data_IF_736977749546
#
_entry.id   IF_736977749546
#
_cell.length_a   1.000
_cell.length_b   1.000
_cell.length_c   1.000
_cell.angle_alpha   90.00
_cell.angle_beta   90.00
_cell.angle_gamma   90.00
#
_symmetry.space_group_name_H-M   'P 1'
#
loop_
_entity.id
_entity.type
_entity.pdbx_description
1 polymer ?
#
# COMPACT_ATOMS: atom_id res chain seq x y z
N UNK A 1 0.51 38.23 1.71
CA UNK A 1 0.90 37.48 1.46
C UNK A 1 0.16 36.29 0.91
N UNK A 2 -1.08 36.89 0.35
CA UNK A 2 -1.36 35.99 -0.54
C UNK A 2 -1.79 36.46 -1.88
N UNK A 3 -1.06 37.06 -2.64
CA UNK A 3 -1.06 37.41 -4.09
C UNK A 3 0.43 36.73 -5.05
N UNK A 4 1.22 35.79 -3.87
CA UNK A 4 2.12 35.26 -4.69
C UNK A 4 1.58 33.84 -5.69
N UNK A 5 0.62 33.24 -5.21
CA UNK A 5 0.31 31.94 -5.87
C UNK A 5 0.14 32.44 -7.27
N UNK A 6 -0.64 33.25 -7.60
CA UNK A 6 -1.45 33.51 -8.89
C UNK A 6 -0.28 33.70 -9.92
N UNK A 7 0.61 33.81 -10.01
CA UNK A 7 1.98 33.82 -11.04
C UNK A 7 2.38 32.31 -11.20
N UNK A 8 1.42 31.63 -12.14
CA UNK A 8 2.21 30.44 -12.92
C UNK A 8 3.31 30.25 -13.26
N UNK A 9 4.25 28.94 -12.79
CA UNK A 9 4.51 28.56 -13.48
C UNK A 9 4.55 26.64 -13.33
N UNK A 10 3.44 26.83 -13.72
CA UNK A 10 2.81 25.50 -14.19
C UNK A 10 2.27 25.71 -16.05
N UNK A 11 3.04 25.58 -16.79
CA UNK A 11 2.61 25.16 -18.14
C UNK A 11 2.40 23.98 -17.94
N UNK A 12 1.25 23.79 -17.94
CA UNK A 12 0.26 22.37 -18.39
C UNK A 12 1.64 21.85 -19.23
N UNK A 13 2.12 21.10 -19.48
CA UNK A 13 2.98 20.09 -20.42
C UNK A 13 1.32 19.65 -20.78
N UNK A 14 0.36 19.63 -21.52
CA UNK A 14 0.19 18.73 -21.94
C UNK A 14 0.57 17.54 -22.50
N UNK A 15 0.77 16.36 -21.90
CA UNK A 15 0.88 14.84 -22.16
C UNK A 15 0.19 14.58 -23.10
N UNK A 16 0.47 14.14 -24.25
CA UNK A 16 0.42 13.97 -25.50
C UNK A 16 -0.94 13.03 -25.35
N UNK A 17 -1.86 13.41 -25.89
CA UNK A 17 -3.36 13.23 -25.97
C UNK A 17 -3.70 11.65 -26.58
N UNK A 18 -3.02 11.16 -26.34
CA UNK A 18 -3.00 9.50 -26.72
C UNK A 18 -3.17 8.04 -25.41
N UNK A 19 -4.08 8.40 -24.54
CA UNK A 19 -4.87 7.61 -23.56
C UNK A 19 -3.41 7.33 -22.15
N UNK A 20 -2.67 8.55 -22.06
CA UNK A 20 -2.43 8.59 -20.88
C UNK A 20 -3.33 9.85 -19.70
N UNK A 21 -4.08 8.92 -18.31
CA UNK A 21 -4.72 9.78 -17.57
C UNK A 21 -3.44 10.70 -17.28
N UNK A 22 -4.04 11.75 -16.37
CA UNK A 22 -3.17 12.60 -15.06
C UNK A 22 -2.37 11.65 -14.15
N UNK A 23 -1.34 12.07 -13.55
CA UNK A 23 -0.70 11.10 -12.65
C UNK A 23 -1.81 11.34 -11.05
N UNK A 24 -2.55 12.25 -11.35
CA UNK A 24 -3.28 12.45 -10.56
C UNK A 24 -4.52 11.56 -10.16
N UNK A 25 -4.74 10.86 -11.88
CA UNK A 25 -5.81 9.92 -11.87
C UNK A 25 -5.91 8.42 -12.06
N UNK A 26 -4.42 8.27 -11.48
CA UNK A 26 -3.78 7.11 -11.17
C UNK A 26 -3.35 6.95 -10.08
N UNK A 27 -3.02 7.93 -9.26
CA UNK A 27 -2.71 8.10 -7.88
C UNK A 27 -3.99 7.90 -6.72
N UNK A 28 -3.94 7.29 -5.97
CA UNK A 28 -5.52 7.05 -5.18
C UNK A 28 -5.24 8.08 -4.43
N UNK A 29 -4.03 8.84 -3.63
CA UNK A 29 -4.13 9.45 -2.82
C UNK A 29 -5.43 10.77 -2.73
N UNK A 30 -6.32 10.90 -1.72
CA UNK A 30 -7.57 12.13 -2.29
C UNK A 30 -6.59 13.53 -2.35
N UNK A 31 -6.84 14.35 -2.83
CA UNK A 31 -6.66 15.71 -2.80
C UNK A 31 -5.04 15.88 -3.02
N UNK A 32 -4.85 15.08 -3.92
CA UNK A 32 -3.48 14.68 -3.50
C UNK A 32 -2.17 15.69 -4.19
N UNK A 33 -2.63 17.26 -4.52
CA UNK A 33 -2.18 18.39 -5.39
C UNK A 33 -1.75 18.64 -3.70
N UNK A 34 -3.11 18.87 -2.75
CA UNK A 34 -2.89 19.14 -1.58
C UNK A 34 -3.11 19.10 0.01
N UNK A 35 -2.79 17.51 -0.56
CA UNK A 35 -2.51 16.34 0.68
C UNK A 35 -1.10 16.84 1.47
N UNK A 36 -1.47 16.94 2.73
CA UNK A 36 0.13 17.49 3.56
C UNK A 36 0.46 15.79 3.40
N UNK A 37 0.08 15.05 3.12
CA UNK A 37 0.93 13.53 3.10
C UNK A 37 0.31 12.82 2.18
N UNK A 38 1.41 12.38 1.27
CA UNK A 38 0.98 11.71 0.23
C UNK A 38 0.69 9.91 -0.15
N UNK A 39 2.52 9.49 0.40
CA UNK A 39 2.33 8.17 0.72
C UNK A 39 3.42 7.88 1.86
N UNK A 40 3.33 6.93 2.58
CA UNK A 40 4.18 6.52 3.89
C UNK A 40 4.70 5.02 3.47
N UNK A 41 5.88 4.75 4.16
CA UNK A 41 7.16 3.18 4.12
C UNK A 41 7.00 3.17 5.41
N UNK A 42 7.13 2.06 5.91
CA UNK A 42 8.02 1.67 6.95
C UNK A 42 8.91 1.01 6.85
N UNK A 43 10.21 1.48 7.42
CA UNK A 43 11.60 0.84 7.51
C UNK A 43 11.16 -0.63 7.48
N UNK A 44 12.11 -2.01 6.89
CA UNK A 44 11.45 -2.65 7.22
C UNK A 44 11.91 -3.77 8.56
N UNK A 45 13.47 -3.04 8.97
CA UNK A 45 13.90 -3.81 10.42
C UNK A 45 14.18 -2.92 11.25
N UNK A 46 14.18 -1.61 11.44
CA UNK A 46 13.56 -0.65 13.07
C UNK A 46 12.53 0.12 12.66
N UNK A 47 12.08 0.95 13.95
CA UNK A 47 10.74 1.86 14.36
C UNK A 47 11.09 3.41 13.32
N UNK A 48 11.39 3.29 12.12
CA UNK A 48 11.50 4.35 11.24
C UNK A 48 10.77 4.40 10.01
N UNK A 49 9.77 5.76 10.05
CA UNK A 49 8.72 5.80 8.81
C UNK A 49 8.89 6.56 8.34
N UNK A 50 9.03 6.54 6.71
CA UNK A 50 9.43 7.95 5.83
C UNK A 50 7.87 8.19 5.42
N UNK A 51 7.78 9.49 5.60
CA UNK A 51 6.72 10.27 5.28
C UNK A 51 7.22 11.12 3.80
N UNK A 52 6.36 10.79 2.67
CA UNK A 52 6.22 12.11 1.56
C UNK A 52 5.54 13.10 2.11
N UNK A 53 5.48 14.19 1.90
CA UNK A 53 4.69 15.48 2.06
C UNK A 53 4.48 16.30 0.82
N UNK A 54 3.74 17.22 0.82
CA UNK A 54 3.17 17.96 -0.36
C UNK A 54 4.06 18.97 -0.81
N UNK A 55 5.10 18.69 -0.43
CA UNK A 55 6.40 19.87 -1.33
C UNK A 55 7.21 18.81 -1.85
N UNK A 56 7.07 17.22 -1.93
CA UNK A 56 8.24 16.34 -2.16
C UNK A 56 9.20 16.25 -1.22
N UNK A 57 8.42 16.37 -0.15
CA UNK A 57 10.13 16.12 0.57
C UNK A 57 10.05 14.61 1.09
N UNK A 58 10.87 14.37 2.01
CA UNK A 58 10.65 13.09 2.56
C UNK A 58 11.25 13.10 4.09
N UNK A 59 10.37 12.76 4.79
CA UNK A 59 10.76 13.18 6.45
C UNK A 59 10.71 11.86 7.25
N UNK A 60 11.88 11.17 7.93
CA UNK A 60 11.99 10.45 8.27
C UNK A 60 11.94 10.15 9.76
N UNK A 61 10.71 9.80 10.52
CA UNK A 61 10.30 9.92 11.50
C UNK A 61 11.18 8.60 12.61
N UNK A 62 11.75 8.63 13.17
CA UNK A 62 12.23 7.56 14.15
C UNK A 62 11.93 7.96 15.55
N UNK A 63 11.25 6.70 16.62
CA UNK A 63 11.12 6.86 17.53
C UNK A 63 12.23 6.81 18.91
N UNK A 64 13.73 6.81 18.02
CA UNK A 64 15.12 6.92 18.67
C UNK A 64 15.48 8.11 18.75
N UNK A 65 15.28 9.10 18.00
CA UNK A 65 16.07 10.26 17.87
C UNK A 65 14.88 11.53 17.72
N UNK A 66 15.05 12.38 18.03
CA UNK A 66 14.00 14.01 18.17
C UNK A 66 14.36 14.48 17.10
N UNK A 67 16.31 14.41 16.12
CA UNK A 67 15.98 14.43 14.77
C UNK A 67 15.56 13.84 13.90
N UNK A 68 14.89 14.87 12.83
CA UNK A 68 13.94 14.27 12.10
C UNK A 68 14.57 14.65 10.71
N UNK A 69 15.13 13.82 9.70
CA UNK A 69 16.13 13.41 8.35
C UNK A 69 15.15 14.29 7.29
N UNK A 70 15.34 14.84 6.72
CA UNK A 70 14.55 15.74 5.29
C UNK A 70 15.32 15.29 4.26
N UNK A 71 14.96 14.29 2.89
CA UNK A 71 15.27 14.09 2.17
C UNK A 71 14.99 15.02 0.62
N UNK A 72 15.81 15.68 0.13
CA UNK A 72 15.63 16.52 -1.23
C UNK A 72 16.55 16.88 -2.12
N UNK A 73 16.08 16.27 -3.17
CA UNK A 73 16.71 16.57 -4.08
C UNK A 73 15.89 17.18 -5.96
N UNK A 74 16.36 17.89 -6.34
CA UNK A 74 16.01 18.70 -7.75
C UNK A 74 15.02 18.00 -8.49
N UNK A 75 15.85 16.65 -8.60
CA UNK A 75 14.72 15.62 -9.56
C UNK A 75 13.82 15.04 -8.35
N UNK A 76 13.22 15.19 -7.46
CA UNK A 76 12.26 14.85 -6.80
C UNK A 76 10.99 15.54 -7.03
N UNK A 77 10.22 15.38 -7.84
CA UNK A 77 9.11 15.84 -8.08
C UNK A 77 7.58 15.16 -8.32
N UNK A 78 6.46 15.73 -7.78
CA UNK A 78 5.07 14.74 -7.83
C UNK A 78 5.99 13.51 -7.25
N UNK A 79 5.69 13.40 -6.54
CA UNK A 79 6.22 12.06 -5.60
C UNK A 79 5.00 11.30 -5.38
N UNK A 80 4.98 9.88 -5.98
CA UNK A 80 3.84 9.20 -6.07
C UNK A 80 4.34 7.74 -4.89
N UNK A 81 4.76 7.12 -5.03
CA UNK A 81 5.18 6.18 -4.31
C UNK A 81 6.52 5.93 -3.45
N UNK A 82 6.98 5.42 -2.07
CA UNK A 82 8.41 5.60 -1.72
C UNK A 82 7.95 3.72 -1.34
N UNK A 83 9.42 3.13 -1.20
CA UNK A 83 9.16 1.85 -0.94
C UNK A 83 11.00 1.75 -0.62
N UNK A 84 10.90 1.22 0.76
CA UNK A 84 12.26 0.55 1.23
C UNK A 84 12.73 -0.43 0.82
N UNK A 85 14.29 -0.73 0.83
CA UNK A 85 14.79 -2.46 -0.08
C UNK A 85 14.56 -2.94 1.68
N UNK A 86 13.93 -4.37 1.09
CA UNK A 86 13.99 -5.58 2.23
C UNK A 86 15.65 -5.28 2.65
N UNK A 87 15.45 -5.92 3.70
CA UNK A 87 16.95 -6.96 4.23
C UNK A 87 17.50 -5.80 4.08
N UNK A 88 18.25 -4.79 3.70
CA UNK A 88 18.98 -3.44 3.47
C UNK A 88 18.66 -2.73 4.29
N UNK A 89 17.89 -2.49 4.46
CA UNK A 89 17.59 -0.86 5.41
C UNK A 89 17.56 0.02 4.86
N UNK A 90 19.26 0.38 4.16
CA UNK A 90 19.68 1.79 3.85
C UNK A 90 19.13 2.43 3.03
N UNK A 91 18.46 1.62 1.96
CA UNK A 91 17.88 2.38 0.63
C UNK A 91 16.34 2.41 0.34
N UNK A 92 16.10 3.92 0.18
CA UNK A 92 14.19 4.63 -0.27
C UNK A 92 14.55 4.21 -1.62
N UNK A 93 13.50 3.60 -2.29
CA UNK A 93 13.34 3.81 -3.37
C UNK A 93 12.14 4.93 -3.54
N UNK A 94 12.04 6.08 -4.46
CA UNK A 94 11.16 6.69 -4.69
C UNK A 94 10.61 6.95 -6.39
N UNK A 95 9.40 6.64 -6.39
CA UNK A 95 8.81 7.15 -7.37
C UNK A 95 8.53 8.38 -7.61
N UNK A 96 8.96 8.92 -9.17
CA UNK A 96 8.61 10.90 -9.22
C UNK A 96 8.23 10.93 -10.45
N UNK A 97 8.20 12.15 -10.43
CA UNK A 97 8.25 12.55 -12.21
C UNK A 97 9.29 12.36 -12.95
N UNK A 98 10.41 12.21 -12.89
CA UNK A 98 11.26 12.38 -13.55
C UNK A 98 12.04 10.84 -13.91
N UNK A 99 11.77 9.78 -13.10
CA UNK A 99 12.11 8.62 -12.84
C UNK A 99 11.99 7.97 -11.64
N UNK A 100 13.45 7.18 -11.26
CA UNK A 100 12.89 6.56 -10.01
C UNK A 100 14.50 7.35 -9.20
N UNK A 101 14.59 7.89 -7.79
CA UNK A 101 15.22 8.08 -7.24
C UNK A 101 15.03 6.59 -6.26
N UNK A 102 16.62 6.47 -6.03
CA UNK A 102 17.18 5.70 -4.71
C UNK A 102 18.20 6.41 -3.90
N UNK A 103 17.28 6.47 -2.65
CA UNK A 103 18.48 7.18 -2.04
C UNK A 103 19.11 6.51 -0.81
N UNK A 104 20.46 6.43 -0.48
CA UNK A 104 21.01 5.54 0.17
C UNK A 104 21.37 6.45 1.43
N UNK A 105 21.09 5.47 3.01
CA UNK A 105 20.57 6.79 3.73
C UNK A 105 21.52 6.27 4.95
N UNK A 106 22.71 6.53 5.23
CA UNK A 106 23.14 6.19 6.70
C UNK A 106 23.11 6.64 7.83
N UNK A 107 22.17 6.64 8.17
CA UNK A 107 21.44 6.66 10.15
C UNK A 107 22.78 6.40 11.07
N UNK A 108 23.51 7.02 10.79
CA UNK A 108 24.74 7.08 12.09
C UNK A 108 24.36 7.63 13.57
N UNK A 109 24.65 7.57 14.81
CA UNK A 109 24.41 8.07 15.88
C UNK A 109 25.06 9.47 16.01
N UNK A 110 25.31 10.17 14.86
CA UNK A 110 26.02 11.26 14.74
C UNK A 110 24.94 12.54 14.39
N UNK A 111 24.64 13.29 14.39
CA UNK A 111 23.94 14.89 13.81
C UNK A 111 24.01 14.66 12.11
N UNK A 112 25.10 14.05 11.61
CA UNK A 112 25.53 14.34 10.29
C UNK A 112 24.51 13.22 9.39
N UNK A 113 23.44 12.79 9.29
CA UNK A 113 23.32 11.86 8.59
C UNK A 113 23.77 12.11 6.59
N UNK A 114 24.90 11.37 6.60
CA UNK A 114 25.12 11.08 4.91
C UNK A 114 24.02 10.19 3.80
N UNK A 115 23.32 11.45 3.64
CA UNK A 115 22.61 10.83 2.41
C UNK A 115 23.00 10.94 1.11
N UNK A 116 23.17 10.22 0.23
CA UNK A 116 22.74 10.63 -1.70
C UNK A 116 22.22 9.85 -2.39
N UNK A 117 21.63 10.28 -3.46
CA UNK A 117 20.44 9.86 -4.19
C UNK A 117 21.17 9.99 -5.83
N UNK A 118 20.36 8.86 -6.35
CA UNK A 118 21.33 7.74 -7.45
C UNK A 118 19.45 8.16 -8.06
N UNK A 119 19.67 9.08 -9.29
CA UNK A 119 18.35 9.16 -10.38
C UNK A 119 18.51 7.86 -11.84
N UNK A 120 17.54 6.64 -11.47
CA UNK A 120 17.53 6.03 -12.52
C UNK A 120 16.92 6.34 -13.81
N UNK A 121 16.64 6.11 -15.13
CA UNK A 121 16.36 6.77 -16.02
C UNK A 121 15.99 5.97 -17.33
N UNK A 122 14.49 5.67 -17.81
CA UNK A 122 14.64 5.08 -19.04
C UNK A 122 13.81 5.96 -20.14
N UNK A 123 14.32 5.67 -21.16
CA UNK A 123 13.32 6.62 -22.30
C UNK A 123 11.98 6.31 -22.38
N UNK A 124 11.32 7.28 -22.07
CA UNK A 124 9.47 6.87 -22.03
C UNK A 124 8.75 6.16 -20.83
N UNK A 125 9.73 6.23 -20.06
CA UNK A 125 9.33 5.36 -18.77
C UNK A 125 9.32 6.29 -17.46
N UNK A 126 8.62 7.66 -17.94
CA UNK A 126 8.12 8.83 -17.03
C UNK A 126 6.65 9.72 -17.77
N UNK A 127 5.71 10.17 -16.25
CA UNK A 127 6.36 9.71 -15.20
C UNK A 127 6.53 8.81 -14.32
N UNK A 128 6.90 8.30 -13.39
CA UNK A 128 7.10 7.23 -12.60
C UNK A 128 6.05 7.05 -11.61
N UNK A 129 4.52 6.30 -11.03
CA UNK A 129 3.93 6.35 -10.04
C UNK A 129 4.10 5.13 -9.14
N UNK A 130 4.94 4.33 -9.93
CA UNK A 130 4.63 2.96 -8.75
C UNK A 130 6.34 2.74 -8.58
N UNK A 131 6.70 2.08 -7.32
CA UNK A 131 8.32 1.21 -7.13
C UNK A 131 8.08 0.21 -6.01
N UNK A 132 8.53 -0.64 -6.36
CA UNK A 132 7.99 -2.05 -5.77
C UNK A 132 9.56 -2.57 -5.99
N UNK A 133 10.34 -2.87 -4.13
CA UNK A 133 11.23 -3.82 -4.32
C UNK A 133 10.74 -5.35 -3.90
N UNK A 134 11.73 -5.77 -4.76
CA UNK A 134 11.38 -7.50 -4.28
C UNK A 134 11.68 -8.20 -3.09
N UNK A 135 10.69 -9.04 -2.66
CA UNK A 135 11.44 -8.98 -0.92
C UNK A 135 12.57 -9.67 -0.74
N UNK A 136 13.34 -9.82 -1.25
CA UNK A 136 14.55 -10.22 -1.07
C UNK A 136 15.76 -9.19 -1.60
N UNK A 137 14.91 -7.86 -1.53
CA UNK A 137 15.94 -6.71 -2.37
C UNK A 137 16.50 -6.65 -3.46
N UNK A 138 16.70 -7.62 -4.03
CA UNK A 138 17.85 -7.79 -5.22
C UNK A 138 17.07 -6.72 -6.58
N UNK A 139 16.21 -7.15 -6.63
CA UNK A 139 15.34 -6.58 -7.84
C UNK A 139 14.32 -5.23 -7.43
N UNK A 140 14.31 -4.29 -8.40
CA UNK A 140 13.45 -3.18 -7.66
C UNK A 140 12.52 -3.27 -9.58
N UNK A 141 10.78 -2.99 -9.21
CA UNK A 141 10.46 -2.79 -9.72
C UNK A 141 9.48 -1.36 -10.32
N UNK A 142 9.53 -0.67 -11.40
CA UNK A 142 8.62 0.72 -11.59
C UNK A 142 8.00 0.42 -12.90
N UNK A 143 6.69 1.64 -12.32
CA UNK A 143 5.41 1.12 -13.44
C UNK A 143 5.39 3.02 -14.12
N UNK A 144 4.79 3.26 -15.14
CA UNK A 144 4.66 4.26 -15.34
C UNK A 144 3.49 4.54 -16.44
N UNK A 145 1.87 5.43 -16.10
CA UNK A 145 0.93 5.32 -17.26
C UNK A 145 1.21 5.54 -18.68
N UNK A 146 2.76 6.08 -18.77
CA UNK A 146 3.61 6.75 -20.29
C UNK A 146 4.23 5.06 -20.66
N UNK A 147 3.99 4.15 -19.74
CA UNK A 147 4.69 2.88 -20.81
C UNK A 147 4.31 1.84 -20.57
N UNK A 148 4.20 1.18 -21.51
CA UNK A 148 3.18 -0.35 -21.49
C UNK A 148 4.32 -1.22 -21.12
N UNK A 149 5.33 -1.00 -20.67
CA UNK A 149 6.61 -2.04 -20.32
C UNK A 149 7.14 -1.72 -18.79
N UNK A 150 6.64 -2.37 -17.57
CA UNK A 150 7.38 -2.56 -16.26
C UNK A 150 8.89 -2.56 -16.96
N UNK A 151 9.85 -1.39 -15.65
CA UNK A 151 11.14 -1.68 -15.83
C UNK A 151 11.61 -2.57 -14.22
N UNK A 152 12.96 -3.36 -14.53
CA UNK A 152 13.34 -3.95 -13.82
C UNK A 152 14.67 -3.55 -13.50
N UNK A 153 15.39 -3.49 -12.54
CA UNK A 153 16.10 -2.39 -11.96
C UNK A 153 17.50 -3.35 -10.98
N UNK A 154 18.22 -3.23 -12.00
CA UNK A 154 19.68 -4.17 -11.28
C UNK A 154 20.13 -2.58 -10.54
N UNK A 155 19.74 -1.78 -9.18
CA UNK A 155 20.46 -1.00 -8.59
C UNK A 155 21.93 -0.97 -8.68
N UNK A 156 22.43 -1.71 -8.68
CA UNK A 156 24.08 -1.88 -8.43
C UNK A 156 24.74 -1.40 -9.80
N UNK A 157 23.81 -1.65 -10.80
CA UNK A 157 24.90 -0.79 -11.92
C UNK A 157 24.06 -0.45 -12.48
N UNK A 158 22.97 0.58 -12.14
CA UNK A 158 21.84 1.47 -12.47
C UNK A 158 21.14 0.94 -13.97
N UNK A 159 20.98 -0.19 -14.22
CA UNK A 159 20.35 -0.63 -15.45
C UNK A 159 18.94 -1.05 -15.64
N UNK A 160 18.00 -0.86 -16.36
CA UNK A 160 16.72 -1.33 -16.45
C UNK A 160 16.82 -1.97 -17.65
N UNK A 161 15.88 -3.34 -17.03
CA UNK A 161 15.58 -4.75 -18.35
C UNK A 161 14.51 -4.54 -18.57
N UNK A 162 13.59 -3.48 -19.56
CA UNK A 162 12.42 -3.76 -19.61
C UNK A 162 12.00 -4.90 -19.68
N UNK A 163 10.48 -5.08 -19.28
CA UNK A 163 9.82 -6.27 -19.34
C UNK A 163 8.20 -5.69 -19.77
N UNK A 164 8.02 -6.62 -21.06
CA UNK A 164 6.60 -6.42 -21.67
C UNK A 164 5.94 -7.39 -22.50
N UNK A 165 4.73 -7.38 -22.21
CA UNK A 165 3.76 -8.02 -23.13
C UNK A 165 3.13 -7.27 -24.14
N UNK A 166 2.76 -8.23 -24.78
CA UNK A 166 1.61 -7.82 -26.23
C UNK A 166 0.12 -7.08 -25.46
N UNK A 167 -0.07 -6.26 -26.01
CA UNK A 167 -1.78 -6.14 -25.19
C UNK A 167 -1.54 -5.18 -24.27
N UNK A 168 -2.22 -4.35 -23.65
CA UNK A 168 -2.24 -3.51 -22.58
C UNK A 168 -2.01 -2.32 -22.60
N UNK A 169 -2.39 -0.92 -22.06
CA UNK A 169 -2.37 0.40 -21.81
C UNK A 169 -0.69 0.22 -21.17
N UNK A 170 0.00 2.16 -20.80
CA UNK A 170 0.94 2.21 -19.22
C UNK A 170 0.07 1.50 -18.36
N UNK A 171 1.60 1.35 -17.46
CA UNK A 171 1.00 0.60 -16.17
C UNK A 171 0.94 1.47 -15.10
N UNK A 172 -0.32 1.34 -14.02
CA UNK A 172 -0.09 1.83 -13.19
C UNK A 172 0.83 1.89 -11.65
N UNK A 173 0.51 0.65 -11.38
CA UNK A 173 1.40 -0.44 -10.09
C UNK A 173 1.61 -1.53 -10.20
N UNK A 174 2.61 -1.90 -9.45
CA UNK A 174 2.87 -3.05 -9.45
C UNK A 174 2.89 -3.68 -7.85
N UNK A 175 2.60 -4.85 -7.89
CA UNK A 175 2.78 -5.74 -6.44
C UNK A 175 3.40 -6.61 -6.01
N UNK A 176 4.36 -7.41 -5.12
CA UNK A 176 5.14 -8.54 -4.75
C UNK A 176 4.60 -9.34 -4.06
N UNK A 177 4.14 -10.57 -4.29
CA UNK A 177 3.94 -11.20 -3.24
C UNK A 177 4.98 -11.59 -2.01
N UNK A 178 4.67 -11.86 -0.73
CA UNK A 178 5.54 -11.87 0.24
C UNK A 178 6.71 -12.97 0.17
N UNK A 179 6.53 -14.03 -0.54
CA UNK A 179 7.66 -14.70 -1.18
C UNK A 179 8.48 -14.26 -2.26
N UNK A 180 7.42 -13.52 -3.14
CA UNK A 180 8.64 -13.14 -4.45
C UNK A 180 8.38 -13.90 -5.58
N UNK A 181 7.26 -15.00 -5.35
CA UNK A 181 7.17 -15.66 -6.63
C UNK A 181 6.21 -15.24 -7.43
N UNK A 182 5.27 -14.40 -7.20
CA UNK A 182 4.73 -13.47 -8.21
C UNK A 182 4.70 -12.19 -7.98
N UNK A 183 4.28 -11.68 -9.18
CA UNK A 183 4.48 -10.03 -9.24
C UNK A 183 3.17 -9.81 -10.40
N UNK A 184 2.31 -8.92 -9.63
CA UNK A 184 0.68 -8.60 -9.49
C UNK A 184 1.38 -7.26 -10.29
N UNK A 185 0.71 -6.47 -12.02
CA UNK A 185 0.70 -5.45 -12.72
C UNK A 185 -0.63 -4.82 -13.37
N UNK A 186 -1.00 -3.57 -12.91
CA UNK A 186 -2.17 -3.11 -12.97
C UNK A 186 -2.18 -2.49 -14.46
N UNK A 187 -2.57 -2.06 -15.44
CA UNK A 187 -2.63 -0.86 -16.57
C UNK A 187 -3.47 0.01 -16.23
N UNK A 188 -3.48 1.13 -16.88
CA UNK A 188 -4.38 2.19 -16.91
C UNK A 188 -5.99 1.89 -17.38
N UNK A 189 -6.27 0.70 -18.05
CA UNK A 189 -7.44 0.45 -18.57
C UNK A 189 -7.50 -0.73 -17.32
N UNK A 190 -8.94 -1.83 -18.05
CA UNK A 190 -9.41 -3.09 -17.32
C UNK A 190 -8.18 -4.31 -17.75
N UNK A 191 -6.96 -4.42 -17.67
CA UNK A 191 -6.47 -5.22 -18.17
C UNK A 191 -5.19 -5.16 -16.89
N UNK A 192 -5.61 -6.39 -15.94
CA UNK A 192 -4.01 -6.67 -15.07
C UNK A 192 -3.43 -7.67 -15.26
N UNK A 193 -2.17 -8.47 -14.80
CA UNK A 193 -1.53 -9.13 -14.93
C UNK A 193 -1.02 -10.04 -13.69
N UNK A 194 -0.66 -11.21 -13.73
CA UNK A 194 0.04 -11.68 -12.49
C UNK A 194 1.08 -12.41 -13.47
N UNK A 195 2.35 -12.19 -12.67
CA UNK A 195 3.26 -12.65 -13.22
C UNK A 195 3.86 -13.62 -12.53
N UNK A 196 4.15 -15.34 -13.01
CA UNK A 196 5.23 -16.17 -11.88
C UNK A 196 6.34 -15.66 -12.19
N UNK A 197 7.50 -15.31 -11.35
CA UNK A 197 8.99 -15.13 -11.37
C UNK A 197 9.83 -15.98 -10.86
N UNK A 198 8.86 -17.48 -10.45
CA UNK A 198 9.43 -18.23 -9.21
C UNK A 198 10.72 -18.87 -10.37
N UNK A 199 10.94 -18.87 -11.58
CA UNK A 199 11.60 -19.61 -12.43
C UNK A 199 12.35 -18.79 -12.87
N UNK A 200 13.72 -18.28 -12.53
CA UNK A 200 14.50 -18.03 -12.96
C UNK A 200 15.42 -17.02 -13.94
N UNK A 201 14.90 -17.83 -15.48
CA UNK A 201 14.71 -17.66 -16.37
C UNK A 201 13.83 -16.62 -17.35
N UNK A 202 12.66 -17.34 -17.27
CA UNK A 202 11.66 -16.74 -17.82
C UNK A 202 9.74 -16.82 -16.55
N UNK A 203 9.77 -15.62 -16.90
CA UNK A 203 8.45 -14.93 -16.32
C UNK A 203 7.52 -14.93 -16.82
N UNK A 204 6.98 -16.09 -16.60
CA UNK A 204 5.19 -15.81 -17.04
C UNK A 204 4.26 -15.21 -16.51
N UNK A 205 3.49 -14.55 -17.59
CA UNK A 205 2.29 -13.79 -17.25
C UNK A 205 1.05 -14.13 -17.65
N UNK A 206 -0.01 -14.49 -16.75
CA UNK A 206 -1.42 -14.63 -17.05
C UNK A 206 -2.14 -12.87 -17.20
N UNK A 207 -3.12 -13.06 -17.89
CA UNK A 207 -3.76 -11.90 -18.25
C UNK A 207 -5.28 -12.21 -17.72
N UNK A 208 -5.88 -10.78 -17.12
CA UNK A 208 -7.25 -11.05 -16.67
C UNK A 208 -7.70 -9.80 -17.05
N UNK A 209 -9.19 -9.63 -17.18
CA UNK A 209 -9.63 -7.91 -17.35
C UNK A 209 -11.27 -7.81 -16.29
N UNK A 210 -10.91 -6.55 -15.68
CA UNK A 210 -11.99 -6.62 -15.05
C UNK A 210 -13.25 -5.80 -15.82
N UNK A 211 -14.41 -6.28 -15.80
CA UNK A 211 -15.56 -6.00 -16.53
C UNK A 211 -15.81 -4.52 -16.71
N UNK A 212 -15.01 -3.23 -16.21
CA UNK A 212 -15.46 -2.24 -16.03
C UNK A 212 -14.48 -1.55 -15.16
N UNK A 213 -13.78 -0.27 -15.81
CA UNK A 213 -12.82 0.73 -15.27
C UNK A 213 -11.70 0.56 -14.80
N UNK A 214 -10.41 0.27 -14.25
CA UNK A 214 -9.37 -0.79 -14.08
C UNK A 214 -9.09 -0.77 -12.59
N UNK A 215 -7.81 -1.98 -12.26
CA UNK A 215 -7.74 -2.13 -10.78
C UNK A 215 -7.41 -1.12 -10.05
N UNK A 216 -7.87 -0.49 -8.98
CA UNK A 216 -7.45 0.81 -8.16
C UNK A 216 -6.46 0.46 -7.15
N UNK A 217 -6.80 -0.70 -6.78
CA UNK A 217 -5.88 -1.34 -5.33
C UNK A 217 -6.01 -2.73 -5.31
N UNK A 218 -4.75 -3.09 -4.92
CA UNK A 218 -4.10 -5.06 -4.93
C UNK A 218 -3.11 -5.19 -3.80
N UNK A 219 -3.50 -6.28 -3.22
CA UNK A 219 -2.66 -6.54 -1.99
C UNK A 219 -2.42 -8.09 -2.39
N UNK A 220 -1.48 -9.00 -1.73
CA UNK A 220 -1.14 -9.89 -1.37
C UNK A 220 -1.68 -10.55 -0.19
N UNK A 221 -2.26 -11.31 -0.07
CA UNK A 221 -1.87 -12.05 1.56
C UNK A 221 -1.44 -13.39 1.98
N UNK A 222 -1.67 -14.01 2.61
CA UNK A 222 -1.22 -15.69 2.96
C UNK A 222 -1.52 -16.23 1.73
N UNK A 223 -0.58 -17.23 1.27
CA UNK A 223 -0.91 -18.58 0.99
C UNK A 223 -1.17 -18.17 -0.49
N UNK A 224 -0.57 -16.96 -1.17
CA UNK A 224 -0.82 -16.12 -2.68
C UNK A 224 -1.79 -16.14 -2.87
N UNK A 225 -2.81 -15.62 -2.05
CA UNK A 225 -4.13 -14.69 -2.25
C UNK A 225 -3.86 -13.42 -2.85
N UNK A 226 -4.56 -13.12 -3.81
CA UNK A 226 -4.49 -11.97 -4.12
C UNK A 226 -5.69 -11.47 -4.08
N UNK A 227 -6.27 -10.20 -3.14
CA UNK A 227 -7.11 -9.23 -3.14
C UNK A 227 -6.93 -7.98 -4.14
N UNK A 228 -7.78 -7.70 -4.74
CA UNK A 228 -8.31 -6.42 -5.80
C UNK A 228 -9.70 -6.30 -5.90
N UNK A 229 -9.09 -4.64 -5.93
CA UNK A 229 -10.56 -3.94 -5.98
C UNK A 229 -10.73 -2.86 -7.67
N UNK A 230 -11.26 -2.64 -8.24
CA UNK A 230 -11.49 -1.46 -9.41
C UNK A 230 -11.87 0.00 -8.53
N UNK A 231 -11.74 0.96 -9.71
CA UNK A 231 -12.07 1.89 -9.13
C UNK A 231 -13.30 2.62 -9.75
N UNK A 232 -14.46 1.65 -9.62
CA UNK A 232 -15.56 2.11 -9.86
C UNK A 232 -16.38 1.78 -8.90
N UNK A 233 -17.75 3.11 -8.74
CA UNK A 233 -18.46 3.47 -7.77
C UNK A 233 -19.16 1.81 -6.96
N UNK A 234 -18.87 0.52 -7.75
CA UNK A 234 -19.15 -0.45 -6.88
C UNK A 234 -18.05 -1.15 -6.25
N UNK A 235 -17.80 -0.95 -4.81
CA UNK A 235 -16.77 -1.44 -4.46
C UNK A 235 -16.50 -2.51 -4.10
N UNK A 236 -16.34 -3.82 -4.89
CA UNK A 236 -16.46 -4.98 -4.35
C UNK A 236 -14.91 -5.58 -4.35
N UNK A 237 -14.36 -6.22 -3.63
CA UNK A 237 -13.10 -6.86 -3.54
C UNK A 237 -13.29 -8.44 -4.12
N UNK A 238 -12.89 -8.25 -5.17
CA UNK A 238 -12.48 -9.88 -5.58
C UNK A 238 -11.32 -10.48 -5.23
N UNK A 239 -11.42 -11.93 -4.77
CA UNK A 239 -10.37 -12.65 -4.59
C UNK A 239 -10.09 -13.72 -5.60
N UNK A 240 -8.74 -13.96 -5.70
CA UNK A 240 -7.47 -14.39 -6.56
C UNK A 240 -6.81 -15.34 -6.38
N UNK A 241 -6.91 -16.85 -5.67
CA UNK A 241 -6.10 -17.56 -5.18
C UNK A 241 -5.14 -18.40 -6.23
N UNK A 242 -3.67 -18.07 -6.11
CA UNK A 242 -2.84 -18.22 -6.87
C UNK A 242 -1.95 -19.78 -6.60
N UNK A 243 -2.38 -19.79 -5.18
CA UNK A 243 -1.81 -20.95 -4.72
C UNK A 243 -2.54 -22.71 -5.85
N UNK A 244 -1.60 -23.67 -6.68
CA UNK A 244 -1.76 -24.39 -6.88
C UNK A 244 -2.47 -25.36 -6.06
N UNK A 245 -3.68 -26.02 -5.93
CA UNK A 245 -3.97 -27.69 -4.51
C UNK A 245 -3.07 -28.38 -5.07
N UNK A 246 -1.96 -28.91 -4.29
CA UNK A 246 -0.81 -29.96 -4.50
C UNK A 246 -1.83 -31.21 -4.46
N UNK A 247 -3.05 -31.60 -4.39
CA UNK A 247 -4.07 -32.50 -4.08
C UNK A 247 -4.73 -32.98 -5.42
N UNK A 248 -4.98 -31.62 -6.42
CA UNK A 248 -5.62 -31.50 -7.68
C UNK A 248 -5.00 -32.45 -8.31
N UNK A 249 -5.12 -33.61 -8.70
CA UNK A 249 -4.24 -34.70 -9.36
C UNK A 249 -4.78 -34.53 -10.89
N UNK A 250 -5.74 -33.77 -11.18
CA UNK A 250 -6.57 -34.04 -12.32
C UNK A 250 -5.54 -32.61 -13.00
N UNK A 251 -5.01 -33.18 -14.24
CA UNK A 251 -4.35 -32.13 -14.85
C UNK A 251 -5.49 -30.75 -15.77
N UNK A 252 -4.46 -29.46 -15.55
CA UNK A 252 -5.61 -28.96 -15.03
C UNK A 252 -5.99 -28.88 -16.88
N UNK A 253 -7.61 -29.00 -16.95
CA UNK A 253 -8.20 -28.78 -18.42
C UNK A 253 -7.94 -27.82 -19.11
N UNK A 254 -7.77 -27.61 -20.38
CA UNK A 254 -7.86 -26.27 -20.79
C UNK A 254 -9.07 -25.34 -20.21
N UNK A 255 -9.80 -25.67 -19.63
CA UNK A 255 -11.03 -25.08 -19.65
C UNK A 255 -11.16 -24.47 -17.92
N UNK A 256 -9.89 -24.79 -17.20
CA UNK A 256 -9.64 -24.64 -15.48
C UNK A 256 -9.44 -23.01 -15.53
N UNK A 257 -10.33 -22.16 -15.89
CA UNK A 257 -9.73 -20.36 -15.95
C UNK A 257 -9.81 -20.13 -14.19
N UNK A 258 -8.54 -19.82 -14.06
CA UNK A 258 -8.31 -19.40 -12.55
C UNK A 258 -9.52 -18.13 -12.51
N UNK A 259 -10.61 -18.06 -12.15
CA UNK A 259 -11.22 -17.16 -11.73
C UNK A 259 -11.07 -16.26 -10.77
N UNK A 260 -11.37 -15.18 -10.47
CA UNK A 260 -11.54 -13.88 -9.29
C UNK A 260 -13.07 -14.31 -8.70
N UNK A 261 -13.22 -14.35 -7.72
CA UNK A 261 -14.11 -14.77 -6.59
C UNK A 261 -14.30 -13.69 -6.09
N UNK A 262 -15.48 -12.80 -5.86
CA UNK A 262 -16.30 -11.54 -5.49
C UNK A 262 -16.13 -11.97 -4.40
N UNK A 263 -15.55 -10.92 -2.89
CA UNK A 263 -15.44 -11.65 -1.67
C UNK A 263 -16.14 -10.86 -0.97
N UNK A 264 -16.31 -9.78 -0.38
CA UNK A 264 -16.74 -8.87 0.01
C UNK A 264 -17.45 -7.01 -0.74
N UNK A 265 -19.01 -7.11 -1.09
CA UNK A 265 -19.18 -6.04 -1.51
C UNK A 265 -19.42 -5.33 -0.46
N UNK A 266 -18.55 -4.04 -0.47
CA UNK A 266 -18.24 -2.63 0.37
C UNK A 266 -19.53 -1.62 -0.09
N UNK A 267 -20.49 -1.68 -1.21
CA UNK A 267 -21.32 -0.70 -1.05
C UNK A 267 -22.20 -1.23 0.47
N UNK A 268 -22.16 -1.79 1.18
CA UNK A 268 -22.92 -1.57 2.52
C UNK A 268 -22.28 -2.29 3.38
N UNK A 269 -21.66 -1.96 3.75
CA UNK A 269 -20.40 -2.35 5.68
C UNK A 269 -21.34 -2.03 6.50
N UNK A 270 -22.05 -2.77 7.08
CA UNK A 270 -22.87 -1.87 8.58
C UNK A 270 -21.98 -2.52 9.87
N UNK A 271 -21.67 -1.77 10.20
CA UNK A 271 -20.61 -1.61 11.75
C UNK A 271 -21.53 -0.90 13.03
N UNK A 272 -21.60 -1.71 13.93
CA UNK A 272 -22.01 -1.89 15.36
C UNK A 272 -21.65 -0.50 15.84
N UNK A 273 -22.65 0.58 16.16
CA UNK A 273 -21.89 2.19 16.59
C UNK A 273 -21.93 1.52 18.03
N UNK A 274 -20.67 2.55 18.67
CA UNK A 274 -20.39 2.20 20.27
C UNK A 274 -21.54 2.79 21.44
N UNK A 275 -22.69 2.58 20.85
CA UNK A 275 -24.24 3.17 21.44
C UNK A 275 -24.93 1.75 21.55
N UNK A 276 -24.53 0.64 20.72
CA UNK A 276 -25.04 -0.65 20.64
C UNK A 276 -26.52 -0.70 19.58
N UNK A 277 -27.24 0.59 19.53
CA UNK A 277 -28.35 0.54 19.67
C UNK A 277 -28.39 1.35 17.56
N UNK A 278 -27.53 1.67 16.97
CA UNK A 278 -27.50 1.80 16.11
C UNK A 278 -26.21 1.41 14.96
N UNK A 279 -26.41 1.55 13.50
CA UNK A 279 -25.48 0.88 12.60
C UNK A 279 -25.39 1.83 12.06
N UNK A 280 -23.30 2.03 11.76
CA UNK A 280 -23.00 2.99 10.99
C UNK A 280 -22.79 2.28 9.48
N UNK A 281 -23.30 2.58 8.48
CA UNK A 281 -23.00 2.03 7.09
C UNK A 281 -21.99 2.77 6.17
N UNK A 282 -20.86 1.96 6.34
CA UNK A 282 -19.27 2.85 5.48
C UNK A 282 -19.21 1.95 4.01
N UNK A 283 -18.67 2.53 3.08
CA UNK A 283 -18.52 1.92 2.13
C UNK A 283 -18.51 3.03 0.86
N UNK A 284 -18.04 2.56 -0.09
CA UNK A 284 -17.49 3.34 -1.39
C UNK A 284 -16.71 3.30 -1.90
N UNK A 285 -15.81 4.36 -2.94
CA UNK A 285 -14.98 3.88 -3.69
C UNK A 285 -13.16 3.69 -3.16
N UNK A 286 -12.98 2.66 -3.16
CA UNK A 286 -11.64 2.39 -2.29
C UNK A 286 -10.20 2.84 -2.91
N UNK A 287 -9.76 3.48 -1.87
CA UNK A 287 -8.41 4.41 -2.32
C UNK A 287 -7.12 3.84 -2.10
N UNK A 288 -7.44 2.82 -1.11
CA UNK A 288 -5.90 1.88 -0.17
C UNK A 288 -6.61 0.94 0.60
N UNK A 289 -5.89 -0.24 0.12
CA UNK A 289 -6.13 -1.87 0.74
C UNK A 289 -5.07 -2.90 1.30
N UNK A 290 -4.47 -2.45 2.26
CA UNK A 290 -3.75 -3.24 3.19
C UNK A 290 -3.90 -4.94 4.32
N UNK A 291 -3.29 -5.54 4.03
CA UNK A 291 -3.42 -6.72 4.50
C UNK A 291 -2.42 -6.82 5.93
N UNK A 292 -2.72 -7.05 6.80
CA UNK A 292 -1.42 -7.09 8.24
C UNK A 292 -0.65 -8.29 7.68
N UNK A 293 0.54 -8.33 8.03
CA UNK A 293 1.59 -9.42 7.75
C UNK A 293 1.26 -10.44 8.06
N UNK A 294 0.33 -10.62 9.32
CA UNK A 294 -0.03 -12.05 9.49
C UNK A 294 -1.07 -12.67 8.89
N UNK A 295 -1.72 -11.95 8.26
CA UNK A 295 -3.14 -11.89 7.33
C UNK A 295 -4.20 -12.09 8.00
N UNK A 296 -4.75 -11.85 9.25
CA UNK A 296 -5.97 -11.81 10.06
C UNK A 296 -7.09 -10.67 9.78
N UNK A 297 -6.17 -9.54 9.40
CA UNK A 297 -7.31 -8.18 9.43
C UNK A 297 -6.39 -7.38 8.07
N UNK A 298 -7.64 -7.21 7.40
CA UNK A 298 -7.65 -5.93 6.60
C UNK A 298 -7.70 -4.57 6.44
N UNK A 299 -7.64 -3.85 6.27
CA UNK A 299 -7.73 -2.76 6.40
C UNK A 299 -7.77 -1.93 5.01
N UNK A 300 -8.57 -0.89 5.40
CA UNK A 300 -9.65 -0.22 3.71
C UNK A 300 -10.08 1.31 4.07
N UNK A 301 -9.15 1.86 2.76
CA UNK A 301 -9.59 2.98 2.83
C UNK A 301 -10.52 3.33 1.73
N UNK A 302 -11.62 4.26 1.91
CA UNK A 302 -12.32 4.88 0.96
C UNK A 302 -12.16 6.13 1.02
N UNK A 303 -12.38 6.73 -0.61
CA UNK A 303 -12.67 8.46 -1.06
C UNK A 303 -13.29 8.97 0.13
N UNK A 304 -14.49 8.62 -0.43
CA UNK A 304 -15.75 9.79 0.42
C UNK A 304 -16.12 9.17 1.99
N UNK A 305 -15.27 8.66 2.43
CA UNK A 305 -15.10 8.48 3.95
C UNK A 305 -14.47 8.94 5.55
N UNK A 306 -14.27 9.23 5.96
CA UNK A 306 -14.27 10.27 7.02
C UNK A 306 -13.07 8.66 7.89
N UNK A 307 -14.09 6.92 7.67
CA UNK A 307 -13.62 5.93 8.06
C UNK A 307 -12.80 5.20 7.10
N UNK A 308 -11.52 4.09 7.98
CA UNK A 308 -11.16 3.15 7.82
C UNK A 308 -12.47 2.31 8.16
N UNK A 309 -11.98 1.10 7.61
CA UNK A 309 -12.73 -0.29 7.95
C UNK A 309 -11.54 -1.06 7.78
N UNK A 310 -11.84 -1.87 9.21
CA UNK A 310 -10.91 -2.93 9.49
C UNK A 310 -11.64 -3.97 9.57
N UNK A 311 -10.76 -5.16 8.65
CA UNK A 311 -12.14 -6.63 8.76
C UNK A 311 -11.02 -7.64 9.24
N UNK A 312 -11.81 -8.74 9.49
CA UNK A 312 -11.30 -9.31 10.20
C UNK A 312 -11.08 -10.61 9.15
N UNK A 313 -9.90 -11.00 8.72
CA UNK A 313 -9.87 -12.29 7.87
C UNK A 313 -8.99 -14.12 8.48
N UNK A 314 -9.88 -14.74 8.30
CA UNK A 314 -9.34 -15.88 7.97
C UNK A 314 -9.23 -16.76 7.12
N UNK A 315 -8.31 -16.79 6.60
CA UNK A 315 -8.00 -18.13 5.51
C UNK A 315 -8.35 -19.53 6.28
N UNK A 316 -9.08 -20.47 5.51
CA UNK A 316 -9.34 -21.95 6.14
C UNK A 316 -8.14 -22.28 4.48
N UNK A 317 -7.38 -23.27 5.42
CA UNK A 317 -6.22 -24.14 5.37
C UNK A 317 -6.57 -24.98 4.15
N UNK A 318 -7.72 -25.61 3.94
CA UNK A 318 -7.71 -26.56 2.99
C UNK A 318 -9.02 -25.86 2.17
N UNK A 319 -9.26 -24.99 1.99
CA UNK A 319 -10.34 -24.20 1.19
C UNK A 319 -9.68 -22.89 0.49
N UNK A 320 -9.79 -22.50 -0.52
CA UNK A 320 -9.86 -20.78 -1.10
C UNK A 320 -10.32 -19.80 -0.56
N UNK A 321 -11.31 -20.85 0.63
CA UNK A 321 -12.49 -19.35 1.26
C UNK A 321 -11.64 -18.29 2.08
N UNK A 322 -12.04 -17.76 1.72
CA UNK A 322 -11.53 -16.39 3.20
C UNK A 322 -12.54 -16.06 3.80
N UNK A 323 -12.76 -16.11 5.06
CA UNK A 323 -13.99 -16.31 6.01
C UNK A 323 -13.61 -14.16 6.37
N UNK A 324 -14.22 -13.40 6.01
CA UNK A 324 -14.64 -12.64 6.33
C UNK A 324 -15.39 -11.94 7.42
N UNK A 325 -15.06 -10.86 7.91
CA UNK A 325 -16.12 -10.29 9.26
C UNK A 325 -15.16 -8.50 9.52
N UNK A 326 -16.49 -7.64 9.46
CA UNK A 326 -16.17 -6.51 9.84
C UNK A 326 -16.16 -6.79 11.33
N UNK A 327 -14.60 -5.94 12.02
CA UNK A 327 -14.07 -5.75 13.03
C UNK A 327 -14.14 -4.73 13.51
N UNK A 328 -13.63 -3.49 13.28
CA UNK A 328 -14.08 -2.21 13.81
C UNK A 328 -14.07 -0.79 12.87
N UNK A 329 -14.43 0.23 13.06
CA UNK A 329 -14.35 1.48 12.19
C UNK A 329 -13.44 2.56 12.91
N UNK A 330 -12.20 2.41 12.24
CA UNK A 330 -11.28 3.71 12.90
C UNK A 330 -11.39 5.41 12.53
N UNK A 331 -11.73 6.23 13.31
CA UNK A 331 -12.30 7.58 12.53
C UNK A 331 -11.35 8.46 13.59
N UNK A 332 -10.83 9.53 12.87
CA UNK A 332 -10.00 10.39 13.56
C UNK A 332 -10.85 11.39 14.42
N UNK A 333 -10.32 12.46 14.48
CA UNK A 333 -10.65 13.50 15.10
C UNK A 333 -11.87 14.79 14.25
N UNK A 334 -12.64 14.98 14.56
CA UNK A 334 -13.91 16.04 13.97
C UNK A 334 -13.37 16.96 12.61
N UNK A 335 -13.54 16.06 11.71
CA UNK A 335 -13.01 17.39 9.99
C UNK A 335 -11.76 16.05 9.66
N UNK A 336 -11.40 15.58 10.46
CA UNK A 336 -10.41 14.27 9.42
C UNK A 336 -10.66 13.79 9.09
N UNK A 337 -9.52 13.37 7.54
CA UNK A 337 -9.97 12.11 6.86
C UNK A 337 -8.90 11.33 6.95
N UNK A 338 -8.56 9.84 6.39
CA UNK A 338 -7.71 9.26 6.05
C UNK A 338 -7.01 9.87 4.96
N UNK A 339 -5.79 10.19 4.91
CA UNK A 339 -5.06 10.07 3.57
C UNK A 339 -4.43 8.66 2.98
N UNK A 340 -3.52 8.30 3.84
CA UNK A 340 -2.40 6.76 4.08
C UNK A 340 -2.40 6.10 4.95
N UNK A 341 -2.11 4.64 4.71
CA UNK A 341 -2.09 3.57 5.86
C UNK A 341 -0.58 3.23 5.44
N UNK A 342 -0.56 2.16 6.33
CA UNK A 342 0.85 1.06 6.54
C UNK A 342 0.79 0.46 7.36
N UNK A 343 0.62 -1.08 7.36
CA UNK A 343 1.23 -1.78 8.59
C UNK A 343 2.43 -1.99 9.24
N UNK A 344 2.87 -1.25 10.08
CA UNK A 344 4.47 -2.04 10.80
C UNK A 344 4.26 -3.47 10.15
N UNK A 345 5.44 -4.08 10.22
CA UNK A 345 5.62 -5.28 9.96
C UNK A 345 7.02 -6.09 10.84
N UNK A 346 7.27 -4.90 11.73
CA UNK A 346 8.15 -6.02 13.02
C UNK A 346 7.24 -6.45 13.97
N UNK A 347 7.31 -8.01 13.76
CA UNK A 347 7.40 -8.83 15.62
C UNK A 347 7.80 -8.40 16.62
N UNK A 348 7.82 -7.52 17.33
CA UNK A 348 8.04 -7.55 19.03
C UNK A 348 7.49 -9.31 19.12
N UNK A 349 8.90 -9.92 19.78
CA UNK A 349 8.72 -11.60 20.13
C UNK A 349 8.64 -11.76 21.85
N UNK A 350 8.58 -10.53 22.06
CA UNK A 350 8.53 -10.49 23.73
C UNK A 350 7.17 -9.85 24.23
N UNK A 351 6.55 -9.33 23.86
CA UNK A 351 5.31 -9.43 23.97
C UNK A 351 3.64 -9.15 23.28
N UNK A 352 3.36 -10.41 23.20
CA UNK A 352 2.28 -10.88 22.26
C UNK A 352 2.50 -10.63 20.93
N UNK A 353 1.28 -10.99 20.02
CA UNK A 353 1.47 -10.84 18.56
C UNK A 353 0.90 -9.08 18.39
N UNK A 354 1.34 -8.01 18.55
CA UNK A 354 0.96 -6.32 18.69
C UNK A 354 1.13 -6.32 17.08
N UNK A 355 -0.34 -6.18 16.26
CA UNK A 355 0.03 -5.46 15.36
C UNK A 355 -0.73 -4.28 15.08
N UNK A 356 0.26 -3.37 14.24
CA UNK A 356 0.39 -1.79 14.60
C UNK A 356 -0.11 -1.26 13.17
N UNK A 357 -1.07 -0.99 13.08
CA UNK A 357 -1.46 -0.03 11.21
C UNK A 357 -1.23 1.50 12.02
N UNK A 358 -0.37 2.37 10.65
CA UNK A 358 -0.21 3.65 10.98
C UNK A 358 -0.60 4.30 10.11
N UNK A 359 -1.57 5.43 10.16
CA UNK A 359 -2.85 6.21 9.51
C UNK A 359 -1.77 7.27 9.79
N UNK A 360 -1.79 8.18 8.71
CA UNK A 360 -1.21 9.73 8.41
C UNK A 360 -3.33 10.50 7.79
N UNK A 361 -3.89 11.20 8.64
CA UNK A 361 -5.16 12.07 8.17
C UNK A 361 -4.91 13.01 7.90
N UNK A 362 -5.77 13.80 6.82
CA UNK A 362 -5.99 14.95 6.60
C UNK A 362 -5.06 16.71 7.31
N UNK A 363 -5.26 16.07 8.17
CA UNK A 363 -4.40 17.34 9.52
C UNK A 363 -3.08 17.67 9.41
N UNK A 364 -2.73 16.30 8.72
CA UNK A 364 -1.07 15.78 8.92
C UNK A 364 -0.79 15.04 10.20
N UNK A 365 -1.75 14.68 11.11
CA UNK A 365 -1.70 14.36 12.17
C UNK A 365 -0.83 12.59 12.01
N UNK A 366 -0.18 12.04 12.42
CA UNK A 366 0.45 10.46 12.51
C UNK A 366 -0.16 9.36 13.64
N UNK A 367 -1.18 8.93 13.46
CA UNK A 367 -1.58 7.80 14.51
C UNK A 367 -1.20 6.24 14.44
N UNK A 368 -0.26 5.53 15.47
CA UNK A 368 -0.44 4.54 15.58
C UNK A 368 -1.32 3.63 15.94
N UNK A 369 -2.13 2.34 15.49
CA UNK A 369 -3.50 2.05 15.90
C UNK A 369 -2.78 0.27 16.36
N UNK A 370 -2.60 0.31 17.40
CA UNK A 370 -2.46 -1.12 17.95
C UNK A 370 -4.09 -2.27 17.89
N UNK A 371 -3.56 -3.16 17.59
CA UNK A 371 -4.47 -4.44 17.08
C UNK A 371 -4.06 -5.46 17.98
N UNK A 372 -4.59 -5.34 19.34
CA UNK A 372 -4.32 -6.56 20.12
C UNK A 372 -5.50 -7.22 20.31
N UNK A 373 -4.71 -8.58 20.34
CA UNK A 373 -5.85 -9.40 19.89
C UNK A 373 -5.40 -10.38 21.46
N UNK A 374 -7.18 -10.42 22.22
CA UNK A 374 -7.26 -11.32 23.46
C UNK A 374 -7.04 -12.57 23.47
N UNK A 375 -5.84 -13.40 23.61
CA UNK A 375 -6.24 -14.67 23.66
C UNK A 375 -7.43 -15.48 24.42
N UNK A 376 -8.62 -15.63 24.30
CA UNK A 376 -9.30 -16.40 24.99
C UNK A 376 -8.95 -17.85 25.63
N UNK A 377 -8.01 -17.32 26.79
CA UNK A 377 -7.94 -18.74 27.99
C UNK A 377 -8.85 -19.07 27.69
N UNK A 378 -9.21 -20.26 27.51
CA UNK A 378 -10.38 -21.37 27.86
C UNK A 378 -10.19 -21.24 29.37
N UNK A 379 -11.60 -20.12 30.01
CA UNK A 379 -11.48 -20.39 31.42
C UNK A 379 -11.78 -21.75 31.97
N UNK A 380 -11.44 -22.76 32.02
CA UNK A 380 -11.50 -24.08 32.86
C UNK A 380 -12.48 -23.65 34.14
N UNK A 381 -13.66 -23.96 34.44
CA UNK A 381 -15.28 -23.76 34.97
C UNK A 381 -14.25 -23.45 36.89
N UNK A 382 -14.04 -22.51 37.24
CA UNK A 382 -14.64 -22.36 38.08
C UNK A 382 -14.98 -20.79 38.66
N UNK A 383 -16.60 -20.95 38.98
CA UNK A 383 -17.38 -20.30 39.32
C UNK A 383 -16.19 -18.66 40.54
N UNK A 384 -16.55 -17.69 39.83
CA UNK A 384 -16.79 -16.22 40.57
C UNK A 384 -17.24 -15.42 39.45
N UNK A 385 -18.03 -14.39 39.72
CA UNK A 385 -18.33 -13.14 38.72
C UNK A 385 -17.39 -12.38 39.20
N UNK A 386 -16.72 -11.37 37.99
CA UNK A 386 -16.31 -10.04 38.09
C UNK A 386 -16.98 -9.63 36.78
N UNK A 387 -17.95 -8.29 37.09
CA UNK A 387 -18.06 -7.67 35.69
C UNK A 387 -16.69 -7.11 35.29
N UNK A 388 -16.81 -6.87 33.92
CA UNK A 388 -15.86 -6.54 32.90
C UNK A 388 -16.19 -5.26 32.40
N UNK A 389 -15.34 -4.41 33.10
CA UNK A 389 -15.25 -3.32 31.81
C UNK A 389 -14.22 -3.40 31.68
N UNK A 390 -14.11 -3.39 30.20
CA UNK A 390 -13.11 -2.87 29.51
C UNK A 390 -12.91 -1.72 28.94
N UNK A 391 -11.86 -1.61 29.37
CA UNK A 391 -11.03 -0.05 29.50
C UNK A 391 -10.16 -0.32 28.42
N UNK A 392 -10.05 -0.21 27.16
CA UNK A 392 -9.46 0.20 26.04
C UNK A 392 -8.30 1.45 26.21
N UNK A 393 -6.80 1.47 26.71
CA UNK A 393 -6.00 2.22 26.96
C UNK A 393 -5.73 2.36 25.37
N UNK A 394 -5.97 3.47 25.08
CA UNK A 394 -5.36 4.11 23.80
C UNK A 394 -4.24 4.93 24.45
N UNK A 395 -2.79 4.22 24.22
CA UNK A 395 -1.56 4.65 24.39
C UNK A 395 -1.30 5.24 22.74
N UNK A 396 -1.78 6.82 22.38
CA UNK A 396 -1.68 7.01 21.22
C UNK A 396 -0.27 8.04 20.97
N UNK A 397 0.75 7.05 20.51
CA UNK A 397 1.63 8.28 20.02
C UNK A 397 1.61 9.43 19.28
N UNK A 398 1.43 10.67 18.84
CA UNK A 398 1.38 11.71 18.43
C UNK A 398 2.05 12.13 17.40
N UNK A 399 2.82 11.93 16.40
CA UNK A 399 3.69 12.92 15.53
C UNK A 399 2.84 14.18 15.28
N UNK A 400 3.17 15.43 15.18
CA UNK A 400 2.14 16.36 14.30
C UNK A 400 3.15 17.06 13.60
N UNK A 401 2.36 16.96 12.04
CA UNK A 401 3.08 17.21 11.12
C UNK A 401 3.42 19.05 11.01
N UNK A 402 2.15 18.99 11.73
CA UNK A 402 1.79 20.82 11.64
C UNK A 402 2.61 22.07 12.90
N UNK A 403 3.78 21.18 13.48
CA UNK A 403 4.34 21.33 14.61
C UNK A 403 5.78 22.07 13.64
N UNK A 404 6.24 21.28 12.61
CA UNK A 404 7.34 21.45 11.89
C UNK A 404 7.03 22.83 10.96
N UNK A 405 6.20 23.65 10.91
CA UNK A 405 6.15 24.79 9.72
C UNK A 405 7.03 26.02 10.77
#
# INVERSE_FOLDING_TARGET
>A
MLDLFDKGIYQKETLPTSGSGSVADVVHTRDWETSLARCISWHPHCARLAVVTWDDRIRIFSHETSIIPILRHGAQKSVCCINWRPLAGKELAVACHAGVLVWTIELGAASNILSHAVLLKQRNHAPVTSVIWHPQGDLLVSCSPADTRMIIWDTSKKEGVPLRRVGGDGLCFARWSSCGSHLFSASCRNIFRVWNTGVATLWHADKWTVPNGRVAVACFGPNLTLLFASNEDTPTIFSLPLQENIFDVKKPSLDDVKMAVPLIDLTRVNFASDDGDSYVTVGGRITAMEWDPTGRYLAILFQDSPYIALIKTKLRNLSRVIDVKPSCLIKGFPGEVPNCMDFYRKCQKESGNIICLTIVWSSGRIQHFPIIEKEIVPVTNTSTSVSSHSLLRHDTYNFDLTAIY
#
